data_IF_823966980308
#
_entry.id   IF_823966980308
#
_cell.length_a   1.000
_cell.length_b   1.000
_cell.length_c   1.000
_cell.angle_alpha   90.00
_cell.angle_beta   90.00
_cell.angle_gamma   90.00
#
_symmetry.space_group_name_H-M   'P 1'
#
loop_
_entity.id
_entity.type
_entity.pdbx_description
1 polymer ?
#
# COMPACT_ATOMS: atom_id res chain seq x y z
N UNK A 1 4.64 -23.80 -0.01
CA UNK A 1 3.60 -22.71 0.33
C UNK A 1 4.48 -20.98 0.15
N UNK A 2 4.49 -20.18 -1.18
CA UNK A 2 5.06 -19.22 -1.46
C UNK A 2 4.57 -17.62 -0.77
N UNK A 3 5.48 -17.17 0.16
CA UNK A 3 5.04 -16.53 1.65
C UNK A 3 5.92 -15.28 0.68
N UNK A 4 6.66 -15.28 -0.55
CA UNK A 4 7.28 -14.49 -1.09
C UNK A 4 6.42 -12.38 -0.82
N UNK A 5 7.05 -11.68 -0.04
CA UNK A 5 6.44 -10.57 0.30
C UNK A 5 5.99 -10.04 -1.10
N UNK A 6 5.12 -9.17 -1.68
CA UNK A 6 4.21 -9.18 -2.92
C UNK A 6 3.44 -7.84 -2.48
N UNK A 7 4.04 -6.57 -3.07
CA UNK A 7 3.68 -5.56 -2.51
C UNK A 7 2.43 -4.55 -3.63
N UNK A 8 1.63 -4.20 -3.52
CA UNK A 8 0.99 -3.44 -4.50
C UNK A 8 0.86 -1.87 -4.24
N UNK A 9 1.67 -1.09 -5.30
CA UNK A 9 1.73 -0.01 -5.22
C UNK A 9 0.94 0.93 -6.14
N UNK A 10 0.06 2.05 -5.51
CA UNK A 10 -1.25 2.64 -5.96
C UNK A 10 -0.70 4.10 -6.01
N UNK A 11 -1.18 4.67 -7.14
CA UNK A 11 -0.66 6.21 -7.58
C UNK A 11 -1.26 6.36 -9.15
N UNK A 12 -1.32 7.50 -8.88
CA UNK A 12 -1.25 8.05 -10.36
C UNK A 12 -0.29 8.84 -10.77
N UNK A 13 0.93 8.87 -10.56
CA UNK A 13 2.12 8.93 -10.95
C UNK A 13 2.80 7.99 -11.37
N UNK A 14 2.86 7.22 -13.33
CA UNK A 14 3.29 6.08 -13.32
C UNK A 14 4.55 5.94 -13.18
N UNK A 15 5.50 6.76 -13.55
CA UNK A 15 6.29 6.81 -13.57
C UNK A 15 6.94 6.96 -12.11
N UNK A 16 6.07 7.72 -11.21
CA UNK A 16 6.84 7.11 -9.88
C UNK A 16 7.03 5.72 -9.26
N UNK A 17 5.62 5.01 -9.78
CA UNK A 17 5.24 3.63 -9.38
C UNK A 17 6.62 3.17 -10.13
N UNK A 18 7.06 2.96 -11.10
CA UNK A 18 8.19 2.28 -12.07
C UNK A 18 9.55 2.86 -11.26
N UNK A 19 9.65 4.07 -11.17
CA UNK A 19 10.61 3.98 -10.38
C UNK A 19 10.96 3.10 -9.08
N UNK A 20 9.77 3.50 -8.27
CA UNK A 20 9.70 2.66 -7.17
C UNK A 20 9.90 1.18 -6.94
N UNK A 21 8.98 0.33 -7.94
CA UNK A 21 9.17 -0.72 -8.61
C UNK A 21 10.42 -1.52 -8.61
N UNK A 22 11.07 -0.84 -9.37
CA UNK A 22 12.55 -1.48 -9.91
C UNK A 22 13.61 -1.18 -8.33
N UNK A 23 13.49 0.16 -7.45
CA UNK A 23 14.17 0.23 -6.55
C UNK A 23 13.76 -1.17 -5.25
N UNK A 24 12.46 -1.73 -5.31
CA UNK A 24 12.17 -2.55 -4.70
C UNK A 24 12.83 -4.37 -5.26
N UNK A 25 12.64 -4.25 -6.51
CA UNK A 25 13.02 -5.29 -7.25
C UNK A 25 14.54 -5.94 -6.62
N UNK A 26 14.84 -4.79 -6.74
CA UNK A 26 16.66 -4.77 -6.33
C UNK A 26 16.94 -5.31 -5.00
N UNK A 27 16.29 -5.09 -4.21
CA UNK A 27 15.76 -5.88 -2.71
C UNK A 27 14.91 -7.02 -2.40
N UNK A 28 14.49 -7.42 -3.45
CA UNK A 28 13.67 -8.80 -3.65
C UNK A 28 12.63 -8.59 -2.78
N UNK A 29 11.56 -7.50 -3.14
CA UNK A 29 10.10 -7.48 -3.02
C UNK A 29 9.56 -6.99 -4.46
N UNK A 30 9.07 -8.14 -4.57
CA UNK A 30 7.77 -8.26 -6.32
C UNK A 30 7.03 -6.89 -5.87
N UNK A 31 6.68 -5.75 -6.64
CA UNK A 31 5.56 -4.77 -6.68
C UNK A 31 4.76 -4.90 -8.30
N UNK A 32 3.17 -4.88 -7.45
CA UNK A 32 2.31 -4.87 -8.60
C UNK A 32 2.21 -2.92 -8.96
N UNK A 33 1.83 -2.50 -9.75
CA UNK A 33 1.81 -1.10 -9.92
C UNK A 33 0.39 -0.99 -10.24
N UNK A 34 -0.68 -0.10 -9.65
CA UNK A 34 -2.05 0.27 -10.19
C UNK A 34 -2.43 2.38 -9.87
N UNK A 35 -2.72 2.85 -10.97
CA UNK A 35 -3.01 3.79 -11.58
C UNK A 35 -4.23 4.52 -11.19
N UNK A 36 -5.31 3.24 -10.67
CA UNK A 36 -6.98 3.49 -10.69
C UNK A 36 -7.32 2.78 -9.89
N UNK A 37 -7.49 3.74 -8.86
CA UNK A 37 -8.43 3.29 -7.51
C UNK A 37 -9.28 2.13 -7.39
N UNK A 38 -10.29 1.96 -8.46
CA UNK A 38 -11.40 1.35 -8.45
C UNK A 38 -10.78 -0.45 -9.03
N UNK A 39 -9.95 -0.61 -9.78
CA UNK A 39 -9.09 -1.39 -9.70
C UNK A 39 -7.96 -2.21 -8.74
N UNK A 40 -8.17 -1.63 -7.38
CA UNK A 40 -7.28 -2.10 -6.94
C UNK A 40 -7.23 -3.56 -6.25
N UNK A 41 -9.07 -3.28 -5.75
CA UNK A 41 -9.83 -4.62 -5.05
C UNK A 41 -9.56 -5.72 -6.54
N UNK A 42 -9.83 -5.68 -7.37
CA UNK A 42 -9.07 -6.73 -8.44
C UNK A 42 -8.52 -7.23 -8.85
N UNK A 43 -7.36 -6.46 -8.50
CA UNK A 43 -5.84 -6.58 -8.58
C UNK A 43 -5.35 -7.32 -7.55
N UNK A 44 -5.56 -6.99 -5.90
CA UNK A 44 -5.67 -7.67 -4.68
C UNK A 44 -6.33 -9.43 -4.89
N UNK A 45 -6.78 -9.10 -5.37
CA UNK A 45 -7.83 -10.80 -5.59
C UNK A 45 -6.87 -11.65 -6.64
N UNK A 46 -6.23 -10.87 -8.07
CA UNK A 46 -5.40 -11.59 -8.80
C UNK A 46 -4.28 -12.10 -8.08
N UNK A 47 -3.52 -11.29 -7.68
CA UNK A 47 -2.05 -11.22 -7.42
C UNK A 47 -1.60 -10.98 -5.97
N UNK A 48 -2.81 -11.09 -5.24
CA UNK A 48 -2.27 -11.78 -3.48
C UNK A 48 -1.19 -10.94 -3.15
N UNK A 49 -1.06 -9.61 -3.13
CA UNK A 49 -0.53 -8.53 -2.35
C UNK A 49 -0.72 -8.78 -1.29
N UNK A 50 0.36 -8.54 0.09
CA UNK A 50 0.41 -8.45 1.56
C UNK A 50 0.23 -7.20 2.32
N UNK A 51 0.95 -6.18 1.40
CA UNK A 51 0.78 -5.05 1.63
C UNK A 51 0.64 -4.02 0.54
N UNK A 52 0.09 -2.95 0.62
CA UNK A 52 -0.76 -2.10 -0.81
C UNK A 52 0.38 -0.41 0.21
N UNK A 53 1.02 0.08 -0.60
CA UNK A 53 1.36 1.59 -0.58
C UNK A 53 0.22 2.37 -1.83
N UNK A 54 -0.48 2.92 -0.92
CA UNK A 54 -1.51 3.80 -1.69
C UNK A 54 -1.45 5.32 -0.84
N UNK A 55 -1.22 6.19 -2.40
CA UNK A 55 -1.83 7.58 -2.30
C UNK A 55 -2.98 8.14 -1.89
N UNK A 56 -3.32 9.17 -1.08
CA UNK A 56 -5.11 9.62 -0.99
C UNK A 56 -5.29 10.40 -1.82
N UNK A 57 -4.52 11.17 -3.11
CA UNK A 57 -4.94 11.54 -3.59
C UNK A 57 -4.98 11.26 -5.25
N UNK A 58 -6.10 10.56 -5.97
CA UNK A 58 -5.78 9.98 -7.14
C UNK A 58 -7.00 10.70 -7.51
N UNK A 59 -7.22 10.66 -9.24
CA UNK A 59 -8.66 11.22 -9.81
C UNK A 59 -9.43 10.11 -9.19
N UNK A 60 -11.30 10.34 -9.01
CA UNK A 60 -11.94 9.35 -9.30
C UNK A 60 -11.93 9.07 -7.84
N UNK A 61 -12.09 8.18 -7.24
CA UNK A 61 -12.11 7.70 -5.98
C UNK A 61 -11.00 7.65 -5.11
N UNK A 62 -11.16 8.39 -3.90
CA UNK A 62 -10.32 8.78 -2.84
C UNK A 62 -9.81 7.43 -2.71
N UNK A 63 -8.34 7.96 -1.63
CA UNK A 63 -7.35 7.14 -1.39
C UNK A 63 -8.17 6.11 0.00
N UNK A 64 -8.84 7.25 1.10
CA UNK A 64 -10.03 6.91 2.12
C UNK A 64 -11.01 5.80 1.67
N UNK A 65 -11.57 6.34 0.46
CA UNK A 65 -12.57 5.29 -0.05
C UNK A 65 -11.82 3.61 -0.53
N UNK A 66 -10.66 3.57 -1.07
CA UNK A 66 -9.81 2.66 -1.25
C UNK A 66 -9.42 1.58 -0.26
N UNK A 67 -9.18 2.72 1.04
CA UNK A 67 -8.65 2.01 1.98
C UNK A 67 -9.56 1.38 2.99
N UNK A 68 -10.94 1.70 3.01
CA UNK A 68 -11.77 1.12 3.62
C UNK A 68 -12.29 0.01 2.48
N UNK A 69 -12.48 -0.07 1.30
CA UNK A 69 -12.23 -1.01 0.45
C UNK A 69 -11.54 -2.36 0.81
N UNK A 70 -9.96 -2.03 1.31
CA UNK A 70 -9.67 -2.98 0.89
C UNK A 70 -9.44 -3.32 2.64
N UNK A 71 -9.93 -2.89 3.31
CA UNK A 71 -10.04 -2.97 4.62
C UNK A 71 -11.60 -4.16 4.79
N UNK A 72 -12.11 -3.64 4.19
CA UNK A 72 -13.57 -4.39 4.35
C UNK A 72 -13.36 -5.44 3.41
N UNK A 73 -12.81 -5.83 2.46
CA UNK A 73 -12.65 -7.51 1.64
C UNK A 73 -11.27 -8.05 1.67
N UNK A 74 -10.43 -7.70 2.68
CA UNK A 74 -9.18 -8.06 2.84
C UNK A 74 -8.34 -7.40 3.82
N UNK A 75 -9.31 -7.89 5.15
CA UNK A 75 -8.74 -7.49 6.63
C UNK A 75 -7.61 -7.83 7.43
N UNK A 76 -6.58 -8.65 6.33
CA UNK A 76 -5.67 -9.03 6.85
C UNK A 76 -4.31 -8.34 6.00
N UNK A 77 -4.30 -7.49 4.52
CA UNK A 77 -3.53 -6.89 4.13
C UNK A 77 -3.48 -5.75 4.74
N UNK A 78 -2.13 -5.33 4.83
CA UNK A 78 -1.81 -3.95 5.34
C UNK A 78 -1.46 -2.78 4.23
N UNK A 79 -2.07 -1.63 4.53
CA UNK A 79 -2.15 -0.70 4.04
C UNK A 79 -1.07 0.27 4.53
N UNK A 80 0.04 0.76 3.46
CA UNK A 80 0.48 1.89 4.27
C UNK A 80 0.59 3.00 3.70
N UNK A 81 -0.44 4.29 3.56
CA UNK A 81 -0.46 5.46 3.00
C UNK A 81 1.15 6.15 2.83
N UNK A 82 1.04 6.81 1.55
CA UNK A 82 2.05 7.65 1.56
C UNK A 82 1.62 8.46 0.20
N UNK A 83 1.77 10.06 0.46
CA UNK A 83 0.84 10.97 -0.30
C UNK A 83 1.66 11.95 0.15
N UNK A 84 1.72 12.97 -0.82
CA UNK A 84 2.48 14.65 -0.96
C UNK A 84 1.02 15.65 -0.51
N UNK A 85 0.25 15.05 0.32
CA UNK A 85 -0.90 16.12 0.50
C UNK A 85 -1.66 15.35 1.35
N UNK A 86 -1.61 16.16 2.73
CA UNK A 86 -1.47 15.66 3.91
C UNK A 86 -2.18 16.62 5.17
N UNK A 87 -3.44 16.41 5.49
CA UNK A 87 -3.30 17.02 6.59
C UNK A 87 -3.50 15.98 7.93
N UNK A 88 -3.48 16.86 9.23
CA UNK A 88 -3.24 16.11 10.63
C UNK A 88 -4.46 14.94 10.54
N UNK A 89 -6.08 15.43 10.13
CA UNK A 89 -6.91 14.90 10.17
C UNK A 89 -7.12 13.67 9.09
N UNK A 90 -6.41 14.09 7.90
CA UNK A 90 -6.23 12.73 6.67
C UNK A 90 -5.85 11.64 7.81
N UNK A 91 -4.52 11.96 8.52
CA UNK A 91 -3.84 10.85 8.83
C UNK A 91 -4.68 10.19 10.04
N UNK A 92 -5.39 11.02 11.37
CA UNK A 92 -6.12 10.20 12.43
C UNK A 92 -7.14 9.86 11.40
N UNK A 93 -7.80 9.79 9.71
CA UNK A 93 -8.69 9.30 9.80
C UNK A 93 -8.16 7.61 9.27
N UNK A 94 -7.39 8.34 8.40
CA UNK A 94 -6.42 6.55 7.57
C UNK A 94 -6.27 6.10 8.92
N UNK A 95 -5.85 6.34 9.71
CA UNK A 95 -4.93 5.48 10.86
C UNK A 95 -6.49 4.72 11.68
N UNK A 96 -7.26 5.47 12.01
CA UNK A 96 -8.37 5.29 12.22
C UNK A 96 -9.27 3.78 11.59
N UNK A 97 -8.99 4.31 10.39
CA UNK A 97 -9.87 3.52 9.55
C UNK A 97 -8.72 1.55 9.29
N UNK A 98 -7.97 1.82 9.82
CA UNK A 98 -6.87 0.31 9.58
C UNK A 98 -5.78 0.55 9.38
N UNK A 99 -5.53 1.75 8.49
CA UNK A 99 -4.04 1.67 7.90
C UNK A 99 -3.12 1.72 8.92
N UNK A 100 -2.31 0.73 8.35
CA UNK A 100 -0.74 0.53 8.97
C UNK A 100 0.04 1.59 9.62
N UNK A 101 0.33 2.41 8.38
CA UNK A 101 0.99 3.24 8.23
C UNK A 101 0.65 4.51 7.73
N UNK A 102 1.03 5.84 7.94
CA UNK A 102 0.92 7.26 6.91
C UNK A 102 2.16 7.78 7.25
N UNK A 103 2.66 7.89 5.83
CA UNK A 103 4.02 8.86 5.51
C UNK A 103 3.79 9.37 4.27
N UNK A 104 4.21 10.80 4.79
CA UNK A 104 4.44 12.03 3.81
C UNK A 104 5.33 12.12 2.91
N UNK A 105 5.15 12.31 1.61
CA UNK A 105 6.31 12.39 0.77
C UNK A 105 7.00 13.81 0.62
N UNK A 106 8.62 14.25 0.16
CA UNK A 106 9.25 12.85 -0.39
C UNK A 106 9.42 12.06 1.17
N UNK A 107 9.39 11.15 0.39
CA UNK A 107 10.05 9.70 1.85
C UNK A 107 11.40 9.10 0.86
N UNK A 108 12.06 8.64 1.80
CA UNK A 108 13.32 7.53 1.38
C UNK A 108 12.68 6.13 1.27
N UNK A 109 13.37 5.25 -0.28
CA UNK A 109 12.99 4.38 -0.26
C UNK A 109 13.27 3.51 0.76
N UNK A 110 14.57 3.62 1.05
CA UNK A 110 15.04 2.40 2.52
C UNK A 110 13.61 2.93 3.79
N UNK A 111 13.47 3.56 3.56
CA UNK A 111 12.58 3.99 4.92
C UNK A 111 11.03 3.54 4.66
N UNK A 112 10.86 3.52 3.13
CA UNK A 112 9.21 3.29 2.68
C UNK A 112 9.64 1.77 2.65
N UNK A 113 10.31 0.79 2.61
CA UNK A 113 11.10 -0.61 2.58
C UNK A 113 10.92 -1.22 3.54
N UNK A 114 11.56 -0.60 4.21
CA UNK A 114 11.50 -0.51 6.01
C UNK A 114 9.94 -1.02 6.23
N UNK A 115 8.84 -0.07 6.36
CA UNK A 115 7.89 0.31 6.95
C UNK A 115 6.97 -1.18 5.97
N UNK A 116 7.01 -1.34 4.96
CA UNK A 116 6.69 -2.46 3.96
C UNK A 116 6.98 -3.63 5.01
N UNK A 117 8.16 -4.23 5.29
CA UNK A 117 8.92 -5.35 5.62
C UNK A 117 7.92 -5.33 6.63
N UNK A 118 7.74 -4.39 7.65
CA UNK A 118 6.92 -4.22 8.84
C UNK A 118 5.67 -4.91 8.92
N UNK A 119 4.99 -4.26 7.63
CA UNK A 119 3.58 -4.33 7.25
C UNK A 119 3.29 -5.83 6.90
N UNK A 120 4.25 -6.53 6.66
CA UNK A 120 4.33 -7.69 5.88
C UNK A 120 4.48 -8.76 7.66
N UNK A 121 5.78 -8.41 8.50
CA UNK A 121 5.09 -9.08 9.30
C UNK A 121 4.00 -9.51 9.78
N UNK A 122 2.95 -8.35 9.86
CA UNK A 122 1.62 -7.83 10.87
C UNK A 122 0.96 -9.18 9.83
N UNK A 123 1.02 -8.66 8.58
CA UNK A 123 0.32 -9.60 7.47
C UNK A 123 0.63 -11.23 8.22
N UNK A 124 1.82 -11.87 8.51
CA UNK A 124 2.23 -13.12 8.53
C UNK A 124 1.51 -13.24 9.83
N UNK A 125 1.75 -12.73 10.94
CA UNK A 125 0.99 -13.22 12.19
C UNK A 125 -0.19 -12.77 12.46
N UNK A 126 -1.16 -12.44 11.52
CA UNK A 126 -2.03 -12.59 11.16
C UNK A 126 -2.53 -13.89 10.76
N UNK A 127 -1.85 -14.42 10.21
CA UNK A 127 -2.71 -16.01 9.20
C UNK A 127 -1.85 -17.05 10.20
N UNK A 128 -1.83 -16.81 11.67
CA UNK A 128 -1.11 -17.84 12.70
C UNK A 128 -2.41 -18.06 12.94
N UNK A 129 -3.31 -18.48 12.91
CA UNK A 129 -4.55 -18.78 13.97
C UNK A 129 -5.70 -19.17 12.91
#
# INVERSE_FOLDING_TARGET
>A
MDDTLRVLLVDDEESYLETAAKIFKRKGIEAELCTIGRDVVTLLKEKKCQVVVLDLKMPGMTGQEVLREIKGNFPAVQVIILTGHATSDDAAVCLTSGAFDFLIKPVEMAHLMDRVRTAYEMWKLSQEH
#
